data_IF_214036146736
#
_entry.id   IF_214036146736
#
_cell.length_a   1.000
_cell.length_b   1.000
_cell.length_c   1.000
_cell.angle_alpha   90.00
_cell.angle_beta   90.00
_cell.angle_gamma   90.00
#
_symmetry.space_group_name_H-M   'P 1'
#
loop_
_entity.id
_entity.type
_entity.pdbx_description
1 polymer ?
#
# COMPACT_ATOMS: atom_id res chain seq x y z
N UNK A 1 -71.38 27.16 -19.73
CA UNK A 1 -70.86 26.85 -19.08
C UNK A 1 -69.34 25.55 -19.88
N UNK A 2 -68.68 26.18 -21.00
CA UNK A 2 -67.68 25.83 -21.51
C UNK A 2 -66.35 26.43 -20.88
N UNK A 3 -66.23 27.57 -20.09
CA UNK A 3 -64.82 27.88 -19.98
C UNK A 3 -63.81 27.42 -18.81
N UNK A 4 -64.87 26.12 -17.46
CA UNK A 4 -64.21 25.71 -16.35
C UNK A 4 -63.25 24.63 -16.52
N UNK A 5 -63.79 24.23 -17.33
CA UNK A 5 -63.27 22.89 -17.99
C UNK A 5 -61.92 22.79 -18.53
N UNK A 6 -61.51 24.36 -19.22
CA UNK A 6 -59.93 24.23 -20.10
C UNK A 6 -58.84 24.89 -18.65
N UNK A 7 -59.30 25.18 -17.68
CA UNK A 7 -58.24 25.66 -16.66
C UNK A 7 -58.01 24.38 -15.94
N UNK A 8 -58.86 23.39 -15.41
CA UNK A 8 -58.93 22.32 -14.97
C UNK A 8 -57.70 21.05 -15.61
N UNK A 9 -57.81 20.99 -17.09
CA UNK A 9 -57.02 20.15 -17.47
C UNK A 9 -54.87 20.72 -18.03
N UNK A 10 -55.31 22.64 -17.86
CA UNK A 10 -53.99 22.54 -18.20
C UNK A 10 -53.44 22.52 -16.88
N UNK A 11 -54.01 22.79 -15.60
CA UNK A 11 -53.54 22.56 -13.98
C UNK A 11 -53.02 20.80 -14.03
N UNK A 12 -53.52 20.23 -14.33
CA UNK A 12 -53.23 18.74 -14.45
C UNK A 12 -51.53 18.49 -15.10
N UNK A 13 -51.89 19.05 -16.55
CA UNK A 13 -50.56 18.66 -17.50
C UNK A 13 -49.24 19.86 -16.68
N UNK A 14 -49.21 20.84 -16.22
CA UNK A 14 -48.07 21.46 -15.80
C UNK A 14 -48.12 20.67 -14.60
N UNK A 15 -48.34 19.83 -13.41
CA UNK A 15 -48.55 18.99 -12.19
C UNK A 15 -47.33 17.68 -13.16
N UNK A 16 -48.37 17.48 -13.74
CA UNK A 16 -47.55 16.17 -14.17
C UNK A 16 -46.26 16.39 -14.98
N UNK A 17 -45.93 17.94 -15.85
CA UNK A 17 -44.62 18.17 -16.50
C UNK A 17 -43.57 18.23 -15.09
N UNK A 18 -44.23 18.77 -14.05
CA UNK A 18 -43.21 19.11 -12.87
C UNK A 18 -42.64 17.85 -11.97
N UNK A 19 -43.19 17.28 -11.96
CA UNK A 19 -43.11 15.49 -11.36
C UNK A 19 -42.06 15.07 -12.36
N UNK A 20 -42.38 14.91 -13.47
CA UNK A 20 -41.40 14.64 -14.44
C UNK A 20 -40.21 15.10 -14.41
N UNK A 21 -40.06 16.08 -14.38
CA UNK A 21 -38.84 16.76 -14.36
C UNK A 21 -38.25 16.76 -13.04
N UNK A 22 -39.19 16.40 -12.08
CA UNK A 22 -38.44 16.26 -10.39
C UNK A 22 -37.92 14.94 -10.71
N UNK A 23 -38.87 13.63 -11.03
CA UNK A 23 -38.05 12.26 -11.00
C UNK A 23 -36.53 12.43 -12.22
N UNK A 24 -36.53 13.14 -12.95
CA UNK A 24 -35.22 13.62 -13.77
C UNK A 24 -34.05 13.90 -13.09
N UNK A 25 -34.47 14.68 -12.69
CA UNK A 25 -33.03 15.52 -11.54
C UNK A 25 -32.87 14.18 -10.46
N UNK A 26 -33.68 13.73 -9.78
CA UNK A 26 -33.56 12.70 -8.58
C UNK A 26 -32.43 11.57 -9.17
N UNK A 27 -32.93 11.25 -10.90
CA UNK A 27 -32.20 10.37 -11.17
C UNK A 27 -31.02 10.72 -11.78
N UNK A 28 -30.54 11.69 -11.42
CA UNK A 28 -29.02 12.33 -11.98
C UNK A 28 -28.25 12.23 -11.11
N UNK A 29 -28.21 11.80 -9.89
CA UNK A 29 -27.54 11.37 -8.57
C UNK A 29 -26.75 10.23 -8.87
N UNK A 30 -26.75 9.43 -9.38
CA UNK A 30 -25.18 8.24 -9.45
C UNK A 30 -24.37 8.78 -9.56
N UNK A 31 -23.79 9.01 -8.23
CA UNK A 31 -22.53 9.35 -7.55
C UNK A 31 -21.75 7.71 -8.15
N UNK A 32 -20.91 8.25 -9.45
CA UNK A 32 -20.01 7.65 -9.55
C UNK A 32 -18.85 7.19 -8.63
N UNK A 33 -19.09 5.77 -8.29
CA UNK A 33 -18.25 5.84 -7.48
C UNK A 33 -16.91 5.04 -8.46
N UNK A 34 -15.78 6.03 -7.54
CA UNK A 34 -14.65 5.55 -8.34
C UNK A 34 -14.11 4.33 -8.31
N UNK A 35 -14.20 3.78 -8.95
CA UNK A 35 -13.65 2.01 -8.63
C UNK A 35 -12.18 1.74 -8.46
N UNK A 36 -11.70 1.64 -7.76
CA UNK A 36 -10.15 1.53 -7.67
C UNK A 36 -9.46 0.84 -8.67
N UNK A 37 -8.95 0.94 -9.08
CA UNK A 37 -8.31 -0.23 -10.20
C UNK A 37 -7.73 -1.40 -9.69
N UNK A 38 -7.40 -2.45 -10.27
CA UNK A 38 -6.78 -3.78 -10.00
C UNK A 38 -5.39 -3.07 -9.11
N UNK A 39 -4.71 -2.60 -10.32
CA UNK A 39 -3.33 -1.74 -10.06
C UNK A 39 -3.41 -1.18 -8.38
N UNK A 40 -4.28 -0.15 -8.31
CA UNK A 40 -4.39 0.77 -7.43
C UNK A 40 -4.73 -0.41 -5.73
N UNK A 41 -5.73 -1.32 -5.93
CA UNK A 41 -5.59 -1.98 -5.00
C UNK A 41 -4.64 -3.24 -4.48
N UNK A 42 -4.14 -3.15 -5.73
CA UNK A 42 -2.80 -3.92 -5.12
C UNK A 42 -1.65 -2.99 -4.50
N UNK A 43 -1.15 -1.77 -5.04
CA UNK A 43 -0.35 -1.02 -3.98
C UNK A 43 -1.51 -0.72 -2.62
N UNK A 44 -2.14 -0.79 -2.33
CA UNK A 44 -3.30 -0.05 -1.17
C UNK A 44 -2.55 -1.62 -0.20
N UNK A 45 -3.25 -3.17 -0.61
CA UNK A 45 -2.82 -4.14 -0.60
C UNK A 45 -0.99 -4.36 0.22
N UNK A 46 -0.25 -3.79 -0.63
CA UNK A 46 1.19 -4.07 -0.47
C UNK A 46 1.54 -3.06 0.57
N UNK A 47 1.09 -1.51 0.86
CA UNK A 47 1.22 -1.04 1.49
C UNK A 47 1.12 -1.59 3.03
N UNK A 48 -0.43 -2.43 3.61
CA UNK A 48 -0.97 -2.53 4.42
C UNK A 48 -0.19 -3.69 4.94
N UNK A 49 0.53 -4.71 4.23
CA UNK A 49 1.65 -5.39 4.38
C UNK A 49 3.00 -5.32 4.59
N UNK A 50 3.38 -4.04 4.19
CA UNK A 50 4.84 -3.44 4.46
C UNK A 50 4.38 -2.84 5.72
N UNK A 51 3.25 -2.28 6.14
CA UNK A 51 2.78 -1.50 7.73
C UNK A 51 3.13 -2.63 8.05
N UNK A 52 2.01 -3.51 8.04
CA UNK A 52 2.38 -4.78 9.10
C UNK A 52 3.56 -5.51 9.36
N UNK A 53 4.24 -5.40 8.64
CA UNK A 53 6.30 -5.95 8.70
C UNK A 53 6.56 -5.04 9.43
N UNK A 54 6.62 -4.03 9.20
CA UNK A 54 6.73 -2.98 10.33
C UNK A 54 6.70 -2.63 11.32
N UNK A 55 5.24 -3.23 11.91
CA UNK A 55 4.73 -2.99 12.94
C UNK A 55 5.11 -4.25 14.29
N UNK A 56 5.26 -5.41 13.56
CA UNK A 56 5.98 -6.95 14.05
C UNK A 56 8.04 -6.43 13.87
N UNK A 57 8.67 -5.37 13.63
CA UNK A 57 9.91 -5.51 13.68
C UNK A 57 10.38 -4.40 14.87
N UNK A 58 11.63 -5.23 15.48
CA UNK A 58 12.23 -3.97 16.95
C UNK A 58 13.34 -3.98 17.18
N UNK A 59 13.65 -2.45 16.45
CA UNK A 59 15.18 -2.30 16.27
C UNK A 59 15.93 -2.26 17.56
N UNK A 60 17.13 -2.40 17.53
CA UNK A 60 17.87 -2.39 18.68
C UNK A 60 17.85 -0.95 19.63
N UNK A 61 17.84 0.13 18.64
CA UNK A 61 17.26 1.90 19.33
C UNK A 61 16.11 1.60 18.41
N UNK A 62 14.92 2.20 18.95
CA UNK A 62 13.61 1.93 18.59
C UNK A 62 13.80 3.70 18.16
N UNK A 63 13.28 3.80 16.62
CA UNK A 63 13.08 5.03 16.13
C UNK A 63 12.05 5.91 16.61
N UNK A 64 11.63 6.96 16.91
CA UNK A 64 10.22 7.89 17.37
C UNK A 64 9.23 7.75 15.90
N UNK A 65 10.30 7.72 14.51
CA UNK A 65 9.18 7.63 13.61
C UNK A 65 10.46 7.07 12.67
N UNK A 66 9.66 6.14 11.25
CA UNK A 66 10.11 5.11 10.98
C UNK A 66 10.64 5.26 9.27
N UNK A 67 11.72 5.45 9.20
CA UNK A 67 12.49 6.02 7.91
C UNK A 67 12.67 4.91 6.95
N UNK A 68 11.04 4.74 5.75
CA UNK A 68 11.36 3.62 5.00
C UNK A 68 11.67 4.41 3.64
N UNK A 69 12.68 3.30 3.11
CA UNK A 69 13.56 4.19 2.08
C UNK A 69 13.16 3.01 0.61
N UNK A 70 12.89 3.86 -0.47
CA UNK A 70 12.19 3.25 -1.63
C UNK A 70 13.51 2.95 -2.70
N UNK A 71 13.98 1.75 -2.74
CA UNK A 71 15.86 1.73 -4.15
C UNK A 71 14.87 0.74 -5.20
N UNK A 72 15.08 1.49 -5.94
CA UNK A 72 14.87 0.85 -7.62
C UNK A 72 13.24 1.09 -8.15
N UNK A 73 13.52 0.61 -9.12
CA UNK A 73 11.73 1.01 -9.89
C UNK A 73 10.69 -0.11 -9.25
N UNK A 74 9.85 0.33 -8.63
CA UNK A 74 8.50 -0.70 -8.16
C UNK A 74 7.57 -0.22 -8.59
N UNK A 75 6.86 -1.03 -8.24
CA UNK A 75 5.31 -1.49 -9.29
C UNK A 75 4.33 -0.87 -7.81
N UNK A 76 4.36 -1.35 -6.37
CA UNK A 76 3.22 -1.64 -5.89
C UNK A 76 3.90 -0.37 -4.31
N UNK A 77 4.46 0.88 -4.70
CA UNK A 77 4.94 2.17 -3.88
C UNK A 77 4.26 3.42 -4.10
N UNK A 78 3.22 3.55 -4.34
CA UNK A 78 2.24 4.49 -4.65
C UNK A 78 1.80 4.85 -3.56
N UNK A 79 0.62 4.19 -2.89
CA UNK A 79 0.44 4.86 -1.50
C UNK A 79 1.27 4.73 -0.57
N UNK A 80 2.76 3.75 -0.20
CA UNK A 80 3.92 4.53 0.69
C UNK A 80 4.67 5.46 0.56
N UNK A 81 4.62 6.19 -0.96
CA UNK A 81 5.36 7.33 -0.75
C UNK A 81 4.24 8.61 -0.49
N UNK A 82 2.78 8.62 -0.43
CA UNK A 82 2.18 9.22 0.19
C UNK A 82 2.44 9.79 1.49
N UNK A 83 2.87 8.86 2.57
CA UNK A 83 3.76 8.98 3.71
C UNK A 83 2.19 8.39 4.53
N UNK A 84 2.67 7.86 5.21
CA UNK A 84 1.61 7.05 6.23
C UNK A 84 2.34 6.81 7.61
N UNK A 85 1.20 6.14 8.07
CA UNK A 85 1.24 5.92 9.91
C UNK A 85 1.39 4.07 9.96
N UNK A 86 1.94 3.43 10.97
CA UNK A 86 1.39 2.19 11.15
C UNK A 86 0.33 2.30 12.22
N UNK A 87 -0.22 1.01 12.30
CA UNK A 87 -1.44 0.81 13.46
C UNK A 87 -1.36 0.84 14.85
N UNK A 88 0.13 0.75 15.49
CA UNK A 88 0.47 1.85 16.60
C UNK A 88 0.62 2.92 16.70
N UNK A 89 0.62 4.10 15.64
CA UNK A 89 0.54 5.19 15.65
C UNK A 89 2.16 5.98 15.34
N UNK A 90 2.54 4.98 15.22
CA UNK A 90 4.03 5.54 14.50
C UNK A 90 4.67 5.96 13.43
N UNK A 91 4.58 7.21 12.94
CA UNK A 91 4.45 7.63 11.77
C UNK A 91 6.04 6.99 10.67
N UNK A 92 5.90 7.13 9.55
CA UNK A 92 6.32 6.33 8.78
C UNK A 92 6.54 7.53 7.71
N UNK A 93 8.12 7.84 7.71
CA UNK A 93 8.46 8.76 6.79
C UNK A 93 8.98 7.66 5.35
N UNK A 94 9.25 8.49 4.01
CA UNK A 94 9.12 7.82 2.97
C UNK A 94 9.93 7.96 2.08
N UNK A 95 10.90 8.04 1.37
CA UNK A 95 11.75 8.69 0.77
C UNK A 95 12.83 7.48 -0.83
N UNK A 96 12.80 8.03 -1.92
CA UNK A 96 13.49 7.23 -2.88
C UNK A 96 15.01 7.50 -2.58
N UNK A 97 15.52 6.44 -2.65
CA UNK A 97 17.38 6.48 -2.63
C UNK A 97 17.61 5.70 -3.48
N UNK A 98 18.80 5.69 -4.18
CA UNK A 98 19.57 4.70 -5.10
C UNK A 98 20.06 4.16 -4.52
N UNK A 99 20.29 2.55 -5.41
CA UNK A 99 20.74 1.13 -4.31
C UNK A 99 22.17 1.66 -4.09
N UNK A 100 23.11 2.90 -4.76
CA UNK A 100 24.10 2.94 -4.23
C UNK A 100 24.56 4.02 -3.36
N UNK A 101 23.63 4.59 -3.20
CA UNK A 101 23.58 5.46 -1.94
C UNK A 101 24.01 5.44 0.01
N UNK A 102 25.31 5.84 0.19
CA UNK A 102 25.74 5.53 1.15
C UNK A 102 24.98 5.55 2.54
N UNK A 103 24.33 6.53 2.69
CA UNK A 103 23.41 7.38 3.37
C UNK A 103 21.81 6.22 3.82
N UNK A 104 22.02 4.87 2.83
CA UNK A 104 20.81 3.98 3.16
C UNK A 104 21.13 3.41 4.74
N UNK A 105 22.63 3.06 4.59
CA UNK A 105 22.72 2.33 5.80
C UNK A 105 22.61 3.34 7.41
N UNK A 106 22.71 4.95 7.43
CA UNK A 106 22.91 5.81 8.38
C UNK A 106 21.21 6.32 8.65
N UNK A 107 20.72 6.55 7.28
CA UNK A 107 19.15 7.38 7.38
C UNK A 107 17.99 6.41 7.16
N UNK A 108 17.86 5.23 7.07
CA UNK A 108 16.85 4.08 6.86
C UNK A 108 16.83 2.83 7.77
N UNK A 109 15.87 3.00 8.65
CA UNK A 109 15.36 2.02 9.51
C UNK A 109 14.90 0.86 8.25
N UNK A 110 14.55 0.89 7.52
CA UNK A 110 14.09 0.27 6.36
C UNK A 110 14.00 0.32 5.26
N UNK A 111 14.10 -1.13 4.09
CA UNK A 111 14.21 -0.68 2.48
C UNK A 111 13.27 -1.48 2.11
N UNK A 112 12.86 -0.58 1.12
CA UNK A 112 12.08 -1.56 0.14
C UNK A 112 12.60 -1.03 -1.06
N UNK A 113 12.69 -2.97 -1.72
CA UNK A 113 13.67 -3.18 -2.55
C UNK A 113 12.93 -3.26 -3.86
N UNK A 114 12.59 -2.65 -5.07
CA UNK A 114 12.20 -2.84 -6.32
C UNK A 114 13.03 -3.56 -7.15
N UNK A 115 13.09 -3.41 -8.42
CA UNK A 115 13.81 -4.00 -9.36
C UNK A 115 15.37 -3.52 -9.45
N UNK A 116 16.60 -4.27 -8.96
CA UNK A 116 17.86 -3.97 -9.35
C UNK A 116 18.05 -5.06 -9.81
N UNK A 117 19.71 -4.80 -10.80
CA UNK A 117 20.64 -5.62 -11.41
C UNK A 117 21.03 -6.58 -10.21
N UNK A 118 21.31 -7.53 -10.95
CA UNK A 118 22.40 -8.25 -9.48
C UNK A 118 23.41 -7.50 -9.15
N UNK A 119 24.29 -6.97 -9.75
CA UNK A 119 25.65 -6.28 -9.49
C UNK A 119 24.78 -5.12 -8.10
N UNK A 120 23.91 -4.43 -8.72
CA UNK A 120 22.81 -3.10 -7.86
C UNK A 120 22.87 -4.33 -6.01
N UNK A 121 22.00 -5.10 -6.34
CA UNK A 121 21.68 -6.16 -5.53
C UNK A 121 22.36 -6.34 -4.41
N UNK A 122 23.49 -6.81 -5.40
CA UNK A 122 24.77 -7.80 -4.43
C UNK A 122 25.24 -6.04 -3.37
N UNK A 123 25.66 -5.44 -4.17
CA UNK A 123 26.33 -4.08 -3.38
C UNK A 123 25.21 -3.64 -2.20
N UNK A 124 23.96 -3.16 -2.47
CA UNK A 124 23.15 -3.17 -1.59
C UNK A 124 23.26 -4.16 -0.59
N UNK A 125 23.37 -5.36 -0.87
CA UNK A 125 23.15 -6.10 0.49
C UNK A 125 24.31 -5.91 1.13
N UNK A 126 25.74 -6.21 0.59
CA UNK A 126 27.08 -6.21 1.06
C UNK A 126 27.25 -4.72 2.40
N UNK A 127 26.38 -3.77 1.36
CA UNK A 127 26.22 -2.41 2.51
C UNK A 127 25.10 -2.71 3.51
N UNK A 128 24.81 -3.73 3.97
CA UNK A 128 23.41 -3.36 4.79
C UNK A 128 24.01 -4.41 5.91
N UNK A 129 25.40 -5.49 5.55
CA UNK A 129 25.65 -6.02 6.60
C UNK A 129 25.93 -5.85 7.56
N UNK A 130 25.41 -5.92 8.79
CA UNK A 130 25.98 -5.37 10.16
C UNK A 130 25.39 -3.98 10.42
N UNK A 131 24.21 -3.87 9.76
CA UNK A 131 23.28 -2.29 10.19
C UNK A 131 21.94 -3.11 10.17
N UNK A 132 21.28 -2.18 11.59
CA UNK A 132 19.72 -2.71 11.69
C UNK A 132 18.65 -2.62 10.73
N UNK A 133 19.53 -2.62 9.42
CA UNK A 133 18.13 -2.12 8.00
C UNK A 133 17.31 -3.33 7.91
N UNK A 134 16.05 -3.65 8.30
CA UNK A 134 14.88 -4.17 7.65
C UNK A 134 14.69 -4.20 6.00
N UNK A 135 14.99 -5.13 5.57
CA UNK A 135 14.75 -5.17 4.10
C UNK A 135 13.51 -5.96 3.29
N UNK A 136 12.94 -5.29 2.77
CA UNK A 136 11.67 -6.21 1.62
C UNK A 136 11.60 -5.83 0.67
N UNK A 137 11.70 -6.98 -0.47
CA UNK A 137 12.13 -6.96 -1.49
C UNK A 137 10.71 -7.14 -2.60
N UNK A 138 9.98 -6.15 -3.62
CA UNK A 138 8.66 -6.58 -4.40
C UNK A 138 9.31 -7.34 -5.39
N UNK A 139 10.06 -7.85 -5.96
CA UNK A 139 10.85 -8.65 -7.26
C UNK A 139 11.54 -9.52 -6.78
N UNK A 140 11.88 -10.78 -5.86
CA UNK A 140 12.45 -11.45 -5.22
C UNK A 140 12.18 -13.22 -5.36
N UNK A 141 12.09 -13.71 -6.57
CA UNK A 141 11.57 -15.02 -6.72
C UNK A 141 12.10 -15.86 -5.89
N UNK A 142 13.03 -15.95 -5.43
CA UNK A 142 13.80 -16.84 -4.58
C UNK A 142 14.31 -17.33 -3.38
N UNK A 143 13.77 -15.58 -2.40
CA UNK A 143 14.06 -15.13 -1.11
C UNK A 143 15.10 -15.75 -0.55
N UNK A 144 16.35 -15.97 -1.48
CA UNK A 144 17.57 -16.76 -0.69
C UNK A 144 18.32 -15.71 -0.15
N UNK A 145 18.82 -14.80 -0.81
CA UNK A 145 19.83 -13.90 -0.45
C UNK A 145 19.62 -12.58 -0.43
N UNK A 146 20.03 -11.64 0.55
CA UNK A 146 19.82 -10.79 1.51
C UNK A 146 18.63 -10.17 2.15
N UNK A 147 17.28 -10.13 1.19
CA UNK A 147 16.49 -9.88 1.90
C UNK A 147 15.77 -10.47 3.06
N UNK A 148 14.89 -9.83 3.94
CA UNK A 148 14.31 -10.04 5.40
C UNK A 148 13.37 -10.89 5.10
N UNK A 149 12.63 -10.16 4.08
CA UNK A 149 10.92 -10.27 3.21
C UNK A 149 10.63 -10.14 1.56
N UNK A 150 10.72 -11.08 1.72
CA UNK A 150 10.17 -11.21 -0.10
C UNK A 150 8.86 -10.99 -0.36
N UNK A 151 8.30 -10.45 -0.96
CA UNK A 151 6.76 -9.88 -1.35
C UNK A 151 6.06 -11.09 -2.43
N UNK A 152 5.30 -11.45 -2.19
CA UNK A 152 4.79 -12.64 -3.34
C UNK A 152 3.63 -11.40 -3.83
N UNK A 153 3.25 -10.61 -4.96
CA UNK A 153 2.22 -10.25 -5.31
C UNK A 153 1.28 -10.71 -6.54
N UNK A 154 0.10 -11.08 -6.02
CA UNK A 154 -0.59 -11.94 -6.62
C UNK A 154 -2.32 -11.11 -7.12
N UNK A 155 -3.30 -11.52 -7.79
CA UNK A 155 -4.28 -10.66 -7.98
C UNK A 155 -5.44 -10.44 -7.00
N UNK A 156 -5.44 -11.60 -6.15
CA UNK A 156 -6.47 -11.75 -4.97
C UNK A 156 -5.77 -11.57 -3.73
N UNK A 157 -4.43 -11.32 -3.85
CA UNK A 157 -3.51 -11.17 -2.08
C UNK A 157 -1.71 -11.40 -2.16
N UNK A 158 -1.69 -10.21 -1.81
CA UNK A 158 -0.16 -9.86 -1.23
C UNK A 158 -0.09 -10.96 0.06
N UNK A 159 1.11 -12.09 -0.27
CA UNK A 159 2.00 -12.90 0.92
C UNK A 159 3.50 -12.28 0.50
N UNK A 160 4.04 -13.14 1.45
CA UNK A 160 5.71 -13.06 1.82
C UNK A 160 6.26 -14.38 2.10
N UNK A 161 7.59 -14.16 1.68
CA UNK A 161 8.52 -15.23 2.17
C UNK A 161 9.64 -14.67 3.54
N UNK A 162 9.74 -15.17 4.53
CA UNK A 162 10.75 -14.87 5.40
C UNK A 162 12.49 -15.66 4.99
N UNK A 163 13.15 -14.92 5.04
CA UNK A 163 14.51 -15.20 5.16
C UNK A 163 14.88 -15.78 6.56
N UNK A 164 14.93 -16.67 7.17
CA UNK A 164 15.37 -16.30 8.52
C UNK A 164 16.53 -16.25 8.84
N UNK A 165 17.87 -16.72 7.95
CA UNK A 165 18.77 -16.28 7.58
C UNK A 165 19.63 -15.23 7.86
N UNK A 166 18.64 -14.19 6.86
CA UNK A 166 19.07 -12.75 6.80
C UNK A 166 18.51 -12.24 7.90
N UNK A 167 17.51 -12.62 8.54
CA UNK A 167 16.91 -12.28 9.95
C UNK A 167 17.82 -12.15 10.76
N UNK A 168 18.31 -13.52 11.20
CA UNK A 168 19.22 -13.75 12.33
C UNK A 168 20.90 -12.67 11.92
N UNK A 169 21.01 -12.43 11.19
CA UNK A 169 22.24 -11.54 10.74
C UNK A 169 21.96 -10.11 10.91
N UNK A 170 20.49 -9.32 10.33
CA UNK A 170 20.35 -8.04 10.48
C UNK A 170 20.29 -7.17 11.79
N UNK A 171 20.27 -7.85 12.79
CA UNK A 171 20.29 -7.27 14.06
C UNK A 171 18.76 -6.50 14.48
N UNK A 172 17.75 -6.54 13.48
CA UNK A 172 16.36 -6.46 13.46
C UNK A 172 15.83 -7.68 14.46
N UNK A 173 14.90 -7.60 15.43
CA UNK A 173 13.96 -8.66 15.68
C UNK A 173 12.86 -8.65 15.19
N UNK A 174 12.56 -9.69 14.37
CA UNK A 174 10.99 -9.85 14.33
C UNK A 174 10.32 -11.01 15.19
N UNK A 175 8.96 -10.44 15.57
CA UNK A 175 7.98 -10.90 16.23
C UNK A 175 7.38 -11.98 15.82
N UNK A 176 7.32 -13.52 15.95
CA UNK A 176 6.86 -14.59 15.15
C UNK A 176 5.19 -14.11 14.12
N UNK A 177 4.84 -13.47 15.15
CA UNK A 177 3.18 -13.04 14.81
C UNK A 177 3.16 -12.58 13.35
N UNK A 178 4.00 -11.86 13.13
CA UNK A 178 4.65 -11.39 11.57
C UNK A 178 3.75 -12.18 10.68
N UNK A 179 4.40 -13.67 10.69
CA UNK A 179 3.78 -14.91 9.72
C UNK A 179 1.75 -15.06 9.88
N UNK A 180 1.23 -14.59 10.25
CA UNK A 180 -0.02 -13.88 10.46
C UNK A 180 -0.89 -13.43 9.48
N UNK A 181 0.33 -12.00 9.02
CA UNK A 181 0.09 -11.44 7.89
C UNK A 181 -0.54 -12.06 6.78
N UNK A 182 0.49 -13.01 6.57
CA UNK A 182 0.63 -13.53 4.95
C UNK A 182 -0.81 -14.69 4.98
N UNK A 183 -1.40 -14.86 6.09
CA UNK A 183 -2.78 -15.76 6.03
C UNK A 183 -3.94 -15.03 5.75
N UNK A 184 -3.98 -13.96 6.14
CA UNK A 184 -5.29 -12.51 5.92
C UNK A 184 -5.30 -12.48 4.65
N UNK A 185 -6.73 -13.70 3.94
CA UNK A 185 -7.42 -13.10 2.71
C UNK A 185 -7.78 -11.21 3.18
N UNK A 186 -7.48 -10.28 2.38
CA UNK A 186 -7.59 -9.39 2.07
C UNK A 186 -9.05 -9.53 2.29
N UNK A 187 -9.42 -8.91 3.07
CA UNK A 187 -11.01 -9.04 3.66
C UNK A 187 -11.84 -8.22 2.45
N UNK A 188 -12.66 -8.94 1.76
CA UNK A 188 -13.82 -8.50 0.74
C UNK A 188 -14.72 -7.26 1.29
N UNK A 189 -14.99 -6.09 0.64
CA UNK A 189 -15.55 -5.41 0.94
C UNK A 189 -17.14 -5.19 1.50
#
# INVERSE_FOLDING_TARGET
MKVAVRTTERVVACQRALLIVLLWLLAGSAIAQAQTGPAEQRAKAVTQVVLGILSYARWPVEPAQLRLCIVGPTEYTDDLVKGTTQATGRPVAVRRLLADNPAIVSECDAVYIGKLTADERSRLFASLIGHPVLSISEADDQCTVGSLFCLRVGDEQVSFEVNLDSVARSGVRIHPSVLQLSRRKAAAP
#
